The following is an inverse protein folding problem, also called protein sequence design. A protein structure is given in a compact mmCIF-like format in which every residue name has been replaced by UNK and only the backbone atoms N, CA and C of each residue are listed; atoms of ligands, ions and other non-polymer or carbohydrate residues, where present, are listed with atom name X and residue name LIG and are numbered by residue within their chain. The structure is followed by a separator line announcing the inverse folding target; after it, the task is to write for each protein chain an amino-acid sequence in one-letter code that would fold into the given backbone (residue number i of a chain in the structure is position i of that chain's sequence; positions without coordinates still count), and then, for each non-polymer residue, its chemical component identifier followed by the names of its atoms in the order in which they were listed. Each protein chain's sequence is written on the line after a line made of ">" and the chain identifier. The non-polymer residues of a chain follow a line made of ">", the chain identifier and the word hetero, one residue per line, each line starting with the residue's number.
data_IF_966786658868
#
_entry.id   IF_966786658868
#
_cell.length_a   1.000
_cell.length_b   1.000
_cell.length_c   1.000
_cell.angle_alpha   90.00
_cell.angle_beta   90.00
_cell.angle_gamma   90.00
#
_symmetry.space_group_name_H-M   'P 1'
#
loop_
_entity.id
_entity.type
_entity.pdbx_description
1 polymer ?
#
# COMPACT_ATOMS: atom_id res chain seq x y z
N UNK A 1 -3.32 5.27 34.29
CA UNK A 1 -4.34 5.02 33.41
C UNK A 1 -3.38 3.87 32.52
N UNK A 2 -4.61 2.62 32.34
CA UNK A 2 -3.76 1.30 31.43
C UNK A 2 -4.50 1.49 30.21
N UNK A 3 -3.66 1.33 28.89
CA UNK A 3 -4.32 1.48 27.78
C UNK A 3 -5.64 0.10 27.60
N UNK A 4 -6.51 0.92 26.80
CA UNK A 4 -7.61 0.58 26.72
C UNK A 4 -7.77 -0.26 25.06
N UNK A 5 -8.02 -1.61 25.12
CA UNK A 5 -7.91 -2.52 23.69
C UNK A 5 -9.25 -1.79 23.12
N UNK A 6 -9.50 -0.70 22.08
CA UNK A 6 -10.58 -0.45 21.33
C UNK A 6 -11.67 -1.35 20.94
N UNK A 7 -10.74 -2.19 20.14
CA UNK A 7 -10.96 -3.40 19.01
C UNK A 7 -10.29 -4.56 19.30
N UNK A 8 -11.32 -5.23 19.32
CA UNK A 8 -10.61 -7.29 19.11
C UNK A 8 -9.53 -7.43 18.22
N UNK A 9 -8.67 -8.33 18.69
CA UNK A 9 -7.35 -9.24 17.97
C UNK A 9 -7.37 -9.22 16.68
N UNK A 10 -6.79 -7.95 15.92
CA UNK A 10 -6.91 -7.61 14.10
C UNK A 10 -6.43 -8.49 13.26
N UNK A 11 -6.06 -9.70 13.93
CA UNK A 11 -5.64 -10.77 13.35
C UNK A 11 -6.15 -12.01 13.19
N UNK A 12 -7.53 -11.73 12.42
CA UNK A 12 -8.42 -12.91 12.68
C UNK A 12 -8.76 -13.35 11.14
N UNK A 13 -9.16 -14.08 11.04
CA UNK A 13 -10.07 -14.71 9.68
C UNK A 13 -11.75 -15.35 9.82
N UNK A 14 -11.88 -15.30 11.74
CA UNK A 14 -13.22 -15.62 12.17
C UNK A 14 -14.35 -14.25 11.89
N UNK A 15 -15.84 -14.80 11.64
CA UNK A 15 -16.22 -14.06 11.37
C UNK A 15 -17.42 -14.21 12.66
N UNK A 16 -16.82 -14.88 13.62
CA UNK A 16 -17.89 -15.64 14.60
C UNK A 16 -17.68 -14.09 16.12
N UNK A 17 -18.72 -13.84 16.48
CA UNK A 17 -19.62 -12.74 17.54
C UNK A 17 -19.70 -13.83 18.48
N UNK A 18 -19.60 -13.36 19.88
CA UNK A 18 -19.75 -13.87 21.03
C UNK A 18 -21.11 -13.45 21.24
N UNK A 19 -21.66 -14.32 22.21
CA UNK A 19 -23.01 -13.87 22.53
C UNK A 19 -23.56 -13.05 23.25
N UNK A 20 -22.54 -12.88 24.27
CA UNK A 20 -22.38 -11.13 24.95
C UNK A 20 -22.14 -10.16 24.19
N UNK A 21 -21.48 -10.02 23.34
CA UNK A 21 -21.86 -8.53 22.50
C UNK A 21 -22.74 -8.70 21.20
N UNK A 22 -23.15 -9.80 20.90
CA UNK A 22 -24.41 -9.90 20.27
C UNK A 22 -26.05 -8.88 21.12
N UNK A 23 -25.56 -9.23 22.22
CA UNK A 23 -26.61 -8.99 23.31
C UNK A 23 -26.10 -7.05 23.43
N UNK A 24 -25.22 -6.35 23.60
CA UNK A 24 -24.67 -5.45 24.06
C UNK A 24 -25.53 -4.55 22.47
N UNK A 25 -25.15 -5.21 21.66
CA UNK A 25 -24.80 -4.58 20.20
C UNK A 25 -26.32 -4.49 20.22
N UNK A 26 -27.44 -5.34 20.25
CA UNK A 26 -28.59 -5.78 19.72
C UNK A 26 -29.62 -4.42 21.24
N UNK A 27 -29.31 -4.32 22.38
CA UNK A 27 -29.62 -3.27 23.29
C UNK A 27 -28.94 -2.04 23.11
N UNK A 28 -28.16 -1.80 22.48
CA UNK A 28 -27.35 0.05 21.59
C UNK A 28 -28.82 -0.15 20.52
N UNK A 29 -28.54 -0.95 19.53
CA UNK A 29 -29.83 -0.84 18.77
C UNK A 29 -31.19 -0.38 18.84
N UNK A 30 -31.88 -0.92 20.08
CA UNK A 30 -32.94 -1.22 20.32
C UNK A 30 -33.23 0.20 21.15
N UNK A 31 -32.52 0.95 21.80
CA UNK A 31 -32.06 1.97 22.74
C UNK A 31 -31.94 2.70 21.90
N UNK A 32 -31.10 3.11 20.93
CA UNK A 32 -30.30 4.21 20.28
C UNK A 32 -31.03 4.49 18.82
N UNK A 33 -31.32 3.53 18.12
CA UNK A 33 -31.96 3.36 16.68
C UNK A 33 -33.53 2.57 16.82
N UNK A 34 -33.94 2.57 17.49
CA UNK A 34 -35.28 1.75 18.13
C UNK A 34 -35.52 0.38 17.08
N UNK A 35 -36.77 -0.22 17.52
CA UNK A 35 -36.96 -1.98 18.05
C UNK A 35 -37.11 -2.04 16.39
N UNK A 36 -37.56 -1.15 15.46
CA UNK A 36 -37.64 -1.46 13.95
C UNK A 36 -36.54 -1.32 13.15
N UNK A 37 -35.52 -0.98 13.97
CA UNK A 37 -34.17 -1.48 12.75
C UNK A 37 -33.10 -2.70 13.48
N UNK A 38 -34.10 -3.42 14.41
CA UNK A 38 -33.18 -5.04 15.47
C UNK A 38 -34.07 -5.86 14.49
N UNK A 39 -33.67 -6.91 13.88
CA UNK A 39 -34.41 -7.96 13.91
C UNK A 39 -34.88 -8.67 15.11
N UNK A 40 -35.53 -9.86 14.34
CA UNK A 40 -36.82 -10.53 15.66
C UNK A 40 -35.39 -11.90 16.12
N UNK A 41 -34.53 -12.35 15.49
CA UNK A 41 -33.90 -13.26 15.71
C UNK A 41 -32.14 -12.43 15.80
N UNK A 42 -31.04 -12.93 16.14
CA UNK A 42 -29.53 -12.37 16.10
C UNK A 42 -29.31 -12.76 14.55
N UNK A 43 -28.25 -12.09 14.25
CA UNK A 43 -27.88 -12.50 12.68
C UNK A 43 -26.65 -13.22 13.11
N UNK A 44 -26.57 -14.57 12.50
CA UNK A 44 -24.99 -15.18 13.10
C UNK A 44 -24.49 -15.20 11.40
N UNK A 45 -23.18 -15.48 11.80
CA UNK A 45 -21.99 -15.76 10.60
C UNK A 45 -21.37 -16.52 10.70
N UNK A 46 -21.73 -17.72 9.76
CA UNK A 46 -20.70 -18.76 10.02
C UNK A 46 -19.13 -19.04 9.86
N UNK A 47 -18.30 -18.90 10.84
CA UNK A 47 -16.85 -18.84 10.49
C UNK A 47 -16.27 -20.06 9.65
N UNK A 48 -15.15 -19.78 8.97
CA UNK A 48 -14.76 -20.76 7.70
C UNK A 48 -13.99 -22.02 8.77
N UNK A 49 -14.03 -22.91 8.45
CA UNK A 49 -14.07 -24.54 8.97
C UNK A 49 -12.31 -24.57 9.68
N UNK A 50 -11.72 -23.33 8.88
CA UNK A 50 -10.24 -23.36 8.95
C UNK A 50 -10.01 -22.05 9.87
N UNK A 51 -11.21 -21.71 10.11
CA UNK A 51 -10.82 -20.45 11.06
C UNK A 51 -10.65 -20.76 12.40
N UNK A 52 -9.31 -20.56 13.10
CA UNK A 52 -9.06 -20.92 14.60
C UNK A 52 -10.46 -20.48 15.17
N UNK A 53 -10.83 -21.53 16.32
CA UNK A 53 -12.00 -21.36 16.85
C UNK A 53 -12.44 -20.35 18.07
N UNK A 54 -10.82 -20.21 18.71
CA UNK A 54 -10.77 -19.14 19.65
C UNK A 54 -10.68 -17.75 18.98
N UNK A 55 -10.76 -17.35 18.12
CA UNK A 55 -10.52 -15.57 17.74
C UNK A 55 -12.48 -15.64 17.01
N UNK A 56 -12.56 -14.34 17.62
CA UNK A 56 -13.38 -13.54 17.81
C UNK A 56 -13.28 -12.39 16.10
N UNK A 57 -14.13 -12.36 15.14
CA UNK A 57 -14.53 -10.92 14.32
C UNK A 57 -13.61 -9.56 14.73
N UNK A 58 -13.33 -9.07 14.20
CA UNK A 58 -12.56 -7.90 14.46
C UNK A 58 -14.14 -6.82 14.85
N UNK A 59 -14.27 -6.57 16.17
CA UNK A 59 -15.32 -5.41 16.64
C UNK A 59 -14.87 -4.27 17.67
N UNK A 60 -15.60 -3.41 18.01
CA UNK A 60 -15.36 -2.42 19.15
C UNK A 60 -15.14 -3.78 20.38
N UNK A 61 -14.58 -3.25 21.69
CA UNK A 61 -14.72 -4.01 22.97
C UNK A 61 -15.97 -3.39 23.72
N UNK A 62 -16.59 -2.35 23.55
CA UNK A 62 -17.64 -1.50 23.68
C UNK A 62 -18.05 -1.21 22.90
N UNK A 63 -19.16 -1.30 22.54
CA UNK A 63 -20.27 -0.68 21.61
C UNK A 63 -20.70 0.83 22.19
N UNK A 64 -20.74 1.08 23.35
CA UNK A 64 -20.95 2.13 23.60
C UNK A 64 -20.08 3.54 23.66
N UNK A 65 -19.24 3.04 23.21
CA UNK A 65 -18.00 4.20 22.64
C UNK A 65 -17.99 3.99 21.81
N UNK A 66 -18.98 5.57 21.04
CA UNK A 66 -19.36 5.56 19.96
C UNK A 66 -18.17 6.59 19.45
N UNK A 67 -17.84 6.22 18.05
CA UNK A 67 -17.02 7.19 17.24
C UNK A 67 -17.01 8.66 17.56
N UNK A 68 -17.94 9.10 18.10
CA UNK A 68 -17.83 10.50 18.30
C UNK A 68 -17.17 11.04 19.59
N UNK A 69 -17.72 10.22 20.69
CA UNK A 69 -17.28 10.03 21.55
C UNK A 69 -15.61 9.81 22.17
N UNK A 70 -14.30 9.27 21.39
CA UNK A 70 -13.79 8.66 21.42
C UNK A 70 -12.65 9.18 20.18
N UNK A 71 -13.58 10.39 19.27
CA UNK A 71 -12.63 11.01 18.26
C UNK A 71 -11.91 12.09 18.87
N UNK A 72 -12.15 12.61 19.94
CA UNK A 72 -10.91 13.37 20.49
C UNK A 72 -9.14 12.82 21.47
N UNK A 73 -9.33 11.58 21.69
CA UNK A 73 -8.51 10.77 21.89
C UNK A 73 -7.75 10.11 20.90
N UNK A 74 -8.39 9.97 19.80
CA UNK A 74 -7.27 9.23 18.43
C UNK A 74 -6.70 10.01 17.30
N UNK A 75 -5.68 9.42 16.77
CA UNK A 75 -5.17 10.34 15.39
C UNK A 75 -6.56 9.80 14.48
N UNK A 76 -6.60 10.85 12.99
CA UNK A 76 -7.34 10.59 11.96
C UNK A 76 -7.42 9.28 11.31
N UNK A 77 -5.94 8.89 11.28
CA UNK A 77 -6.09 7.14 11.02
C UNK A 77 -6.73 6.28 11.78
N UNK A 78 -6.95 6.26 12.72
CA UNK A 78 -7.10 5.62 14.11
C UNK A 78 -8.83 5.60 13.84
N UNK A 79 -8.93 7.02 14.16
CA UNK A 79 -10.35 7.33 14.01
C UNK A 79 -11.18 7.05 12.84
N UNK A 80 -10.73 7.21 11.74
CA UNK A 80 -11.07 6.01 10.42
C UNK A 80 -11.40 4.69 10.57
N UNK A 81 -10.36 4.04 10.52
CA UNK A 81 -10.78 2.82 11.27
C UNK A 81 -11.83 2.19 12.13
N UNK A 82 -11.61 2.75 13.87
CA UNK A 82 -12.38 2.52 14.21
C UNK A 82 -13.73 3.01 13.90
N UNK A 83 -14.59 4.18 13.54
CA UNK A 83 -15.41 4.73 12.78
C UNK A 83 -15.90 3.09 11.70
N UNK A 84 -14.84 2.78 10.62
CA UNK A 84 -15.48 1.51 10.40
C UNK A 84 -15.74 0.13 10.61
N UNK A 85 -15.36 -0.01 11.41
CA UNK A 85 -15.41 -1.12 12.47
C UNK A 85 -16.18 -0.82 13.31
N UNK A 86 -16.67 -0.15 13.97
CA UNK A 86 -17.89 0.35 14.90
C UNK A 86 -19.48 0.34 14.26
N UNK A 87 -19.43 1.12 12.83
CA UNK A 87 -20.48 0.83 12.18
C UNK A 87 -20.66 -0.54 11.29
N UNK A 88 -19.52 -1.39 10.99
CA UNK A 88 -19.95 -2.23 10.38
C UNK A 88 -20.00 -3.36 11.69
N UNK A 89 -20.05 -3.74 12.90
CA UNK A 89 -20.59 -4.06 13.75
C UNK A 89 -21.98 -3.37 14.09
N UNK A 90 -22.18 -2.92 13.92
CA UNK A 90 -23.35 -1.92 14.56
C UNK A 90 -24.56 -2.70 13.55
N UNK A 91 -24.43 -2.16 12.46
CA UNK A 91 -25.18 -2.50 10.94
C UNK A 91 -24.92 -3.93 10.87
N UNK A 92 -24.13 -5.11 10.94
CA UNK A 92 -24.28 -6.42 11.20
C UNK A 92 -25.36 -6.98 11.77
N UNK A 93 -25.51 -6.22 13.00
CA UNK A 93 -27.21 -6.90 13.75
C UNK A 93 -28.46 -5.75 13.23
N UNK A 94 -28.62 -5.02 12.64
CA UNK A 94 -29.83 -4.58 11.90
C UNK A 94 -30.72 -5.15 11.02
N UNK A 95 -31.83 -4.41 10.90
CA UNK A 95 -32.45 -5.17 9.63
C UNK A 95 -32.21 -4.23 8.33
N UNK A 96 -32.13 -5.58 7.26
CA UNK A 96 -32.18 -4.88 6.03
C UNK A 96 -33.01 -3.92 5.63
N UNK A 97 -31.94 -2.71 4.60
CA UNK A 97 -32.85 -1.99 3.77
C UNK A 97 -33.59 -2.34 2.94
N UNK A 98 -34.58 -1.73 2.58
CA UNK A 98 -36.53 -2.01 1.91
C UNK A 98 -36.04 -1.12 0.85
N UNK A 99 -36.15 -1.66 -0.31
CA UNK A 99 -36.43 -0.26 -1.31
C UNK A 99 -37.92 -1.15 -2.48
N UNK A 100 -38.27 0.07 -2.64
CA UNK A 100 -39.52 -0.47 -3.78
C UNK A 100 -38.56 -0.51 -4.99
N UNK A 101 -39.42 -1.55 -5.57
CA UNK A 101 -38.40 -1.62 -7.01
C UNK A 101 -39.61 -1.46 -8.35
N UNK A 102 -39.42 -0.66 -9.00
CA UNK A 102 -40.25 -0.53 -10.07
C UNK A 102 -39.76 -0.94 -11.72
N UNK A 103 -40.33 -1.38 -12.19
CA UNK A 103 -40.39 -2.32 -13.46
C UNK A 103 -40.77 -2.09 -14.63
N UNK A 104 -40.47 -1.27 -15.62
CA UNK A 104 -40.91 -0.76 -16.75
C UNK A 104 -40.69 -1.30 -17.90
N UNK A 105 -41.61 -2.51 -18.71
CA UNK A 105 -40.74 -2.84 -20.01
C UNK A 105 -42.63 -2.12 -20.71
N UNK A 106 -41.52 -1.59 -22.18
CA UNK A 106 -42.06 -0.53 -23.00
C UNK A 106 -41.50 -1.37 -24.34
N UNK A 107 -42.91 -1.61 -25.42
CA UNK A 107 -43.01 -2.40 -26.24
C UNK A 107 -43.24 -1.31 -27.17
N UNK A 108 -42.21 -1.15 -28.29
CA UNK A 108 -42.37 -0.29 -29.30
C UNK A 108 -42.52 -0.95 -30.80
N UNK A 109 -43.63 -0.54 -31.59
CA UNK A 109 -43.42 -0.92 -32.85
C UNK A 109 -43.39 -0.23 -33.87
N UNK A 110 -42.12 -0.73 -34.80
CA UNK A 110 -41.25 0.01 -35.60
C UNK A 110 -41.34 -0.74 -36.92
N UNK A 111 -41.34 -0.14 -38.35
CA UNK A 111 -40.58 -0.71 -39.59
C UNK A 111 -39.75 -1.64 -39.72
N UNK A 112 -38.72 -2.17 -38.42
CA UNK A 112 -38.18 -3.11 -37.95
C UNK A 112 -38.42 -4.27 -37.29
N UNK A 113 -39.69 -4.22 -37.09
CA UNK A 113 -40.53 -5.41 -35.99
C UNK A 113 -40.79 -5.02 -34.83
N UNK A 114 -40.82 -5.56 -33.56
CA UNK A 114 -41.22 -5.37 -32.17
C UNK A 114 -39.99 -5.04 -30.89
N UNK A 115 -40.21 -3.90 -30.87
CA UNK A 115 -38.31 -3.56 -30.10
C UNK A 115 -38.95 -3.61 -28.40
N UNK A 116 -38.48 -3.99 -27.61
CA UNK A 116 -38.55 -4.04 -26.10
C UNK A 116 -37.29 -3.14 -25.40
N UNK A 117 -38.19 -1.96 -25.04
CA UNK A 117 -37.27 -1.38 -23.51
C UNK A 117 -37.96 -0.79 -22.27
N UNK A 118 -36.56 -1.39 -21.45
CA UNK A 118 -36.51 -1.92 -20.08
C UNK A 118 -36.40 -0.26 -19.07
N UNK A 119 -37.24 0.39 -18.68
CA UNK A 119 -36.77 1.36 -16.94
C UNK A 119 -36.90 0.65 -15.95
N UNK A 120 -35.64 0.88 -15.18
CA UNK A 120 -36.12 0.66 -13.51
C UNK A 120 -35.70 1.23 -12.75
N UNK A 121 -36.73 1.49 -11.73
CA UNK A 121 -36.39 2.81 -10.55
C UNK A 121 -36.09 2.26 -9.34
N UNK A 122 -36.10 2.64 -8.41
CA UNK A 122 -35.77 2.14 -7.19
C UNK A 122 -36.07 3.37 -6.06
N UNK A 123 -36.81 3.32 -5.47
CA UNK A 123 -37.01 4.26 -4.23
C UNK A 123 -37.27 3.63 -2.82
N UNK A 124 -36.15 3.99 -1.77
CA UNK A 124 -35.58 3.84 -0.53
C UNK A 124 -37.19 3.93 0.47
N UNK A 125 -38.12 2.77 0.89
CA UNK A 125 -39.05 2.83 1.94
C UNK A 125 -37.89 2.80 3.67
N UNK A 126 -37.56 2.31 3.56
CA UNK A 126 -37.08 2.14 4.74
C UNK A 126 -35.47 1.61 4.73
N UNK A 127 -34.54 2.26 5.43
CA UNK A 127 -33.26 3.07 5.25
C UNK A 127 -32.48 1.32 6.12
N UNK A 128 -33.28 0.83 6.98
CA UNK A 128 -32.36 -0.05 7.97
C UNK A 128 -30.89 -0.19 8.04
N UNK A 129 -30.19 -1.14 7.72
CA UNK A 129 -28.87 -0.98 8.57
C UNK A 129 -28.32 0.41 7.77
N UNK A 130 -28.32 1.10 6.08
CA UNK A 130 -27.31 1.78 5.76
C UNK A 130 -27.73 2.97 6.60
N UNK A 131 -28.72 3.00 7.61
CA UNK A 131 -28.89 4.26 8.28
C UNK A 131 -27.37 4.10 9.10
N UNK A 132 -26.49 3.40 9.44
CA UNK A 132 -25.02 3.46 10.18
C UNK A 132 -24.46 2.89 9.40
N UNK A 133 -24.32 2.32 8.18
CA UNK A 133 -23.33 1.78 7.84
C UNK A 133 -23.47 2.63 5.97
N UNK A 134 -23.14 3.93 5.49
CA UNK A 134 -23.53 4.83 4.45
C UNK A 134 -23.11 3.92 3.56
N UNK A 135 -23.99 3.26 2.66
CA UNK A 135 -23.97 2.74 1.25
C UNK A 135 -24.49 3.34 -0.03
N UNK A 136 -23.10 4.17 -0.82
CA UNK A 136 -23.49 5.48 -1.94
C UNK A 136 -24.73 4.55 -2.88
N UNK A 137 -25.91 5.16 -2.99
CA UNK A 137 -27.37 4.74 -3.79
C UNK A 137 -27.59 5.65 -3.94
N UNK A 138 -27.93 5.48 -5.40
CA UNK A 138 -28.75 6.09 -6.42
C UNK A 138 -30.25 6.03 -6.10
N UNK A 139 -30.94 6.88 -6.02
CA UNK A 139 -32.50 6.76 -5.90
C UNK A 139 -32.61 7.01 -7.37
N UNK A 140 -33.77 6.21 -8.08
CA UNK A 140 -34.44 6.63 -9.43
C UNK A 140 -36.15 6.52 -9.22
N UNK A 141 -36.80 7.47 -9.03
CA UNK A 141 -38.36 7.71 -8.88
C UNK A 141 -38.64 7.38 -10.49
N UNK A 142 -39.22 6.32 -10.92
CA UNK A 142 -39.87 5.91 -12.47
C UNK A 142 -41.49 7.03 -12.33
N UNK A 143 -42.12 7.63 -13.03
CA UNK A 143 -43.52 7.91 -12.81
C UNK A 143 -44.44 6.95 -12.82
N UNK A 144 -45.43 7.34 -12.11
CA UNK A 144 -46.38 6.31 -12.07
C UNK A 144 -47.51 6.06 -13.43
N UNK A 145 -46.97 4.71 -14.08
CA UNK A 145 -47.46 4.35 -15.38
C UNK A 145 -48.74 3.40 -15.17
N UNK A 146 -49.83 2.83 -16.13
CA UNK A 146 -50.86 1.88 -16.12
C UNK A 146 -50.48 0.73 -16.95
N UNK A 147 -50.20 0.16 -16.86
CA UNK A 147 -50.70 -1.35 -17.92
C UNK A 147 -50.83 -0.83 -19.29
N UNK A 148 -50.90 -0.93 -20.81
CA UNK A 148 -50.96 -0.23 -21.75
C UNK A 148 -51.32 0.72 -21.56
N UNK A 149 -50.32 1.75 -21.27
CA UNK A 149 -50.49 3.49 -21.34
C UNK A 149 -49.54 4.03 -22.91
N UNK A 150 -50.15 4.32 -23.33
CA UNK A 150 -48.98 4.98 -24.73
C UNK A 150 -48.06 6.12 -23.56
N UNK A 151 -47.15 5.89 -24.62
CA UNK A 151 -46.03 6.69 -23.92
C UNK A 151 -45.79 7.59 -25.55
N UNK A 152 -44.88 8.82 -25.63
CA UNK A 152 -44.58 9.70 -26.20
C UNK A 152 -43.14 9.55 -26.34
N UNK A 153 -42.58 9.18 -27.35
CA UNK A 153 -40.97 9.27 -27.46
C UNK A 153 -40.66 10.36 -27.53
N UNK A 154 -39.64 11.05 -26.72
CA UNK A 154 -39.41 12.41 -26.86
C UNK A 154 -37.94 12.56 -27.52
N UNK A 155 -36.99 11.57 -27.24
CA UNK A 155 -35.45 11.67 -28.00
C UNK A 155 -34.93 9.69 -27.49
N UNK A 156 -34.39 9.64 -28.86
CA UNK A 156 -33.67 8.12 -28.87
C UNK A 156 -32.41 8.51 -29.15
N UNK A 157 -31.36 7.90 -27.98
CA UNK A 157 -29.92 8.38 -28.11
C UNK A 157 -29.41 6.60 -28.67
N UNK A 158 -28.69 6.32 -29.68
CA UNK A 158 -27.90 5.54 -29.50
C UNK A 158 -26.11 5.50 -28.96
N UNK A 159 -26.05 4.79 -27.86
CA UNK A 159 -24.75 4.28 -27.46
C UNK A 159 -23.70 3.30 -27.32
N UNK A 160 -22.89 3.21 -28.24
CA UNK A 160 -22.18 2.08 -28.47
C UNK A 160 -21.30 1.72 -26.82
N UNK A 161 -21.75 0.56 -26.40
CA UNK A 161 -21.11 0.02 -25.12
C UNK A 161 -20.14 -1.40 -25.51
N UNK A 162 -18.67 -1.03 -24.95
CA UNK A 162 -17.87 -2.42 -25.30
C UNK A 162 -17.79 -2.77 -23.87
N UNK A 163 -17.59 -4.54 -24.04
CA UNK A 163 -17.28 -5.19 -22.38
C UNK A 163 -15.88 -4.69 -22.20
N UNK A 164 -15.61 -4.51 -20.60
CA UNK A 164 -14.18 -4.32 -20.52
C UNK A 164 -13.59 -5.27 -19.70
N UNK A 165 -12.54 -5.69 -20.13
CA UNK A 165 -11.83 -6.76 -19.15
C UNK A 165 -11.74 -6.55 -17.68
N UNK A 166 -11.46 -7.66 -17.02
CA UNK A 166 -12.00 -7.97 -15.48
C UNK A 166 -10.67 -6.94 -14.80
N UNK A 167 -11.07 -5.84 -13.81
CA UNK A 167 -10.35 -4.96 -13.04
C UNK A 167 -9.00 -5.73 -12.70
N UNK A 168 -7.93 -4.73 -12.67
CA UNK A 168 -6.66 -4.96 -12.12
C UNK A 168 -6.88 -5.53 -10.36
N UNK A 169 -6.20 -5.72 -9.68
CA UNK A 169 -6.08 -5.95 -8.24
C UNK A 169 -6.03 -4.85 -7.80
N UNK A 170 -6.47 -4.65 -6.66
CA UNK A 170 -6.37 -3.86 -5.37
C UNK A 170 -5.86 -4.64 -4.59
N UNK A 171 -5.12 -3.95 -2.91
CA UNK A 171 -4.32 -4.80 -2.31
C UNK A 171 -5.59 -5.07 -1.61
N UNK A 172 -6.92 -4.70 -1.01
CA UNK A 172 -8.10 -5.64 -0.93
C UNK A 172 -8.26 -6.64 -1.66
N UNK A 173 -8.36 -6.62 -3.14
CA UNK A 173 -9.15 -7.54 -4.03
C UNK A 173 -8.04 -8.68 -4.21
N UNK A 174 -6.62 -8.60 -4.18
CA UNK A 174 -5.28 -9.14 -4.14
C UNK A 174 -5.57 -9.87 -2.72
N UNK A 175 -5.73 -9.36 -1.88
CA UNK A 175 -6.06 -10.41 -0.29
C UNK A 175 -7.13 -11.00 -0.67
N UNK A 176 -8.31 -10.92 -1.08
CA UNK A 176 -9.44 -11.56 -0.97
C UNK A 176 -9.07 -12.80 -2.12
N UNK A 177 -8.39 -12.58 -3.15
CA UNK A 177 -7.98 -13.38 -4.06
C UNK A 177 -6.91 -14.94 -3.22
N UNK A 178 -6.27 -14.52 -3.03
CA UNK A 178 -5.22 -15.26 -1.82
C UNK A 178 -6.11 -15.74 -0.67
N UNK A 179 -6.93 -15.22 0.10
CA UNK A 179 -7.89 -15.80 0.75
C UNK A 179 -9.13 -16.77 0.43
N UNK A 180 -9.32 -16.83 -0.92
CA UNK A 180 -10.12 -17.79 -1.82
C UNK A 180 -9.05 -18.90 -1.99
N UNK A 181 -8.18 -18.65 -2.37
CA UNK A 181 -7.01 -19.52 -2.97
C UNK A 181 -6.90 -20.46 -1.73
N UNK A 182 -6.74 -20.37 -0.67
CA UNK A 182 -6.29 -20.29 0.46
C UNK A 182 -4.80 -20.42 0.88
N UNK A 183 -3.94 -19.33 0.00
CA UNK A 183 -2.62 -18.71 0.28
C UNK A 183 -2.52 -17.79 1.51
N UNK A 184 -1.73 -17.77 2.08
CA UNK A 184 -1.63 -17.41 3.23
C UNK A 184 -2.28 -16.98 5.08
N UNK A 185 -2.17 -16.36 5.55
CA UNK A 185 -2.97 -16.10 7.01
C UNK A 185 -3.23 -14.72 7.17
N UNK A 186 -4.26 -14.31 8.09
CA UNK A 186 -3.96 -12.92 8.17
C UNK A 186 -2.65 -12.31 8.88
N UNK A 187 -2.06 -13.10 9.15
CA UNK A 187 -0.52 -12.54 9.91
C UNK A 187 0.35 -12.35 8.75
N UNK A 188 0.03 -12.98 7.51
CA UNK A 188 0.81 -12.73 6.22
C UNK A 188 1.14 -12.17 5.29
N UNK A 189 -0.64 -11.48 5.18
CA UNK A 189 -1.32 -10.85 3.70
C UNK A 189 -0.48 -9.59 3.64
N UNK A 190 -0.08 -8.58 4.97
CA UNK A 190 0.25 -7.54 4.59
C UNK A 190 1.40 -7.58 3.94
N UNK A 191 2.43 -8.68 4.91
CA UNK A 191 4.23 -8.71 4.34
C UNK A 191 4.19 -9.35 2.81
N UNK A 192 3.04 -10.24 2.57
CA UNK A 192 2.96 -10.37 0.86
C UNK A 192 2.88 -9.21 0.26
N UNK A 193 1.94 -8.33 0.36
CA UNK A 193 1.67 -7.20 -0.58
C UNK A 193 2.73 -6.44 -0.10
N UNK A 194 2.89 -5.78 0.73
CA UNK A 194 4.35 -4.90 1.04
C UNK A 194 5.83 -5.53 0.09
N UNK A 195 5.56 -6.71 0.05
CA UNK A 195 6.86 -7.33 -0.31
C UNK A 195 6.94 -7.07 -2.01
N UNK A 196 5.98 -7.64 -2.64
CA UNK A 196 5.86 -7.92 -4.28
C UNK A 196 6.17 -6.31 -4.71
N UNK A 197 5.65 -4.63 -3.62
CA UNK A 197 6.57 -3.46 -4.07
C UNK A 197 7.51 -3.05 -3.59
N UNK A 198 7.84 -3.66 -2.65
CA UNK A 198 9.48 -3.00 -2.03
C UNK A 198 9.98 -3.47 -2.97
N UNK A 199 10.27 -4.95 -3.31
CA UNK A 199 10.85 -5.80 -5.11
C UNK A 199 11.02 -5.23 -5.88
N UNK A 200 9.56 -4.26 -6.18
CA UNK A 200 9.39 -3.39 -7.50
C UNK A 200 8.71 -4.57 -8.57
N UNK A 201 8.26 -5.31 -8.10
CA UNK A 201 7.73 -6.83 -8.47
C UNK A 201 6.22 -5.89 -9.38
N UNK A 202 5.86 -4.93 -8.56
CA UNK A 202 4.62 -4.52 -9.05
C UNK A 202 4.80 -3.11 -8.92
N UNK A 203 3.95 -2.02 -9.60
CA UNK A 203 3.84 -1.03 -9.00
C UNK A 203 2.17 -0.53 -8.75
N UNK A 204 2.22 0.16 -7.78
CA UNK A 204 0.64 0.25 -7.34
C UNK A 204 0.09 1.98 -8.24
N UNK A 205 -1.00 2.13 -9.13
CA UNK A 205 -1.54 3.32 -9.86
C UNK A 205 -2.59 3.48 -9.91
N UNK A 206 -3.44 4.27 -8.90
CA UNK A 206 -4.75 4.68 -8.83
C UNK A 206 -5.27 3.44 -8.07
N UNK A 207 -4.66 3.18 -6.62
CA UNK A 207 -5.01 1.97 -6.08
C UNK A 207 -4.83 0.63 -6.79
N UNK A 208 -4.63 0.27 -8.19
CA UNK A 208 -4.54 -0.75 -8.54
C UNK A 208 -3.06 -1.46 -8.90
N UNK A 209 -2.86 -2.69 -8.69
CA UNK A 209 -1.95 -3.14 -9.31
C UNK A 209 -1.65 -3.28 -10.06
N UNK A 210 -0.22 -2.99 -10.87
CA UNK A 210 0.80 -2.91 -12.32
C UNK A 210 1.79 -4.13 -11.88
N UNK A 211 1.84 -5.06 -12.89
CA UNK A 211 3.43 -6.13 -13.16
C UNK A 211 4.08 -5.11 -13.53
N UNK A 212 5.28 -4.99 -13.25
CA UNK A 212 6.44 -4.20 -13.91
C UNK A 212 7.44 -5.28 -14.71
N UNK A 213 8.23 -5.15 -15.77
CA UNK A 213 8.65 -5.95 -16.77
C UNK A 213 9.90 -6.59 -15.48
N UNK A 214 10.02 -6.47 -14.68
CA UNK A 214 11.03 -7.27 -13.83
C UNK A 214 10.10 -8.01 -12.70
N UNK A 215 8.76 -7.65 -12.34
CA UNK A 215 8.00 -8.60 -12.14
C UNK A 215 7.83 -9.73 -12.75
N UNK A 216 7.56 -9.75 -14.06
CA UNK A 216 6.84 -10.88 -15.35
C UNK A 216 8.49 -10.97 -15.50
N UNK A 217 9.74 -10.62 -15.68
CA UNK A 217 10.57 -11.47 -16.16
C UNK A 217 11.11 -12.59 -14.90
N UNK A 218 10.80 -12.40 -13.16
CA UNK A 218 11.37 -12.96 -11.93
C UNK A 218 10.34 -13.81 -12.31
N UNK A 219 8.79 -13.82 -12.87
CA UNK A 219 7.80 -14.95 -12.46
C UNK A 219 7.84 -15.89 -13.62
N UNK A 220 8.38 -15.18 -14.84
CA UNK A 220 9.01 -16.47 -15.72
C UNK A 220 9.76 -17.27 -15.27
N UNK A 221 10.75 -16.61 -15.10
CA UNK A 221 12.39 -17.38 -14.82
C UNK A 221 11.74 -18.40 -13.19
N UNK A 222 10.54 -18.13 -12.55
CA UNK A 222 10.56 -18.67 -11.63
C UNK A 222 9.25 -19.99 -11.92
N UNK A 223 8.55 -19.48 -12.48
CA UNK A 223 7.99 -20.59 -13.61
C UNK A 223 8.54 -21.85 -14.37
N UNK A 224 9.88 -21.20 -15.18
CA UNK A 224 10.59 -22.42 -15.67
C UNK A 224 11.39 -23.14 -14.68
N UNK A 225 12.27 -23.01 -13.38
CA UNK A 225 13.05 -23.52 -12.81
C UNK A 225 12.35 -24.17 -11.87
N UNK A 226 11.14 -23.61 -11.49
CA UNK A 226 10.48 -23.97 -10.26
C UNK A 226 8.98 -23.95 -10.31
N UNK A 227 8.21 -24.83 -11.31
CA UNK A 227 6.83 -24.92 -11.62
C UNK A 227 6.25 -25.27 -10.57
N UNK A 228 6.74 -26.34 -9.48
CA UNK A 228 6.20 -26.69 -8.45
C UNK A 228 5.98 -25.97 -7.33
N UNK A 229 6.71 -24.92 -6.97
CA UNK A 229 6.61 -23.99 -6.16
C UNK A 229 5.50 -22.66 -7.03
N UNK A 230 5.79 -22.85 -7.65
CA UNK A 230 4.84 -21.43 -8.27
C UNK A 230 3.58 -22.16 -8.62
N UNK A 231 2.98 -23.41 -8.60
CA UNK A 231 1.72 -23.32 -8.47
C UNK A 231 1.06 -23.17 -7.26
N UNK A 232 -0.22 -22.90 -7.58
CA UNK A 232 -1.12 -21.94 -6.42
C UNK A 232 -1.66 -23.35 -5.56
N UNK A 233 -1.80 -24.36 -6.01
CA UNK A 233 -2.39 -25.56 -5.52
C UNK A 233 -1.07 -25.93 -4.62
N UNK A 234 0.09 -25.83 -5.18
CA UNK A 234 0.78 -26.55 -4.08
C UNK A 234 1.20 -25.60 -2.80
N UNK A 235 1.10 -24.16 -2.89
CA UNK A 235 1.03 -23.44 -1.97
C UNK A 235 -0.03 -23.75 -1.09
N UNK A 236 -1.21 -23.57 -1.58
CA UNK A 236 -2.24 -23.71 -0.52
C UNK A 236 -2.28 -25.49 0.01
N UNK A 237 -1.46 -25.98 -0.52
CA UNK A 237 -1.58 -27.72 0.01
C UNK A 237 -0.07 -27.29 1.52
N UNK A 238 1.02 -26.59 1.02
CA UNK A 238 1.92 -26.38 2.42
C UNK A 238 0.81 -25.61 3.40
N UNK A 239 0.38 -24.67 3.14
CA UNK A 239 -0.47 -24.13 3.97
C UNK A 239 -1.64 -24.95 4.95
N UNK A 240 -2.08 -26.00 4.08
CA UNK A 240 -2.85 -26.91 4.92
C UNK A 240 -1.92 -27.94 5.64
N UNK A 241 -0.81 -28.05 5.31
CA UNK A 241 0.32 -29.10 5.70
C UNK A 241 0.52 -28.21 7.15
N UNK A 242 0.81 -27.08 7.40
CA UNK A 242 1.46 -26.38 8.42
C UNK A 242 -0.08 -25.78 9.67
N UNK A 243 -1.35 -26.04 9.33
CA UNK A 243 -2.25 -26.17 9.95
C UNK A 243 -2.32 -27.50 10.71
N UNK A 244 -2.01 -28.68 9.89
CA UNK A 244 -2.06 -30.28 10.46
C UNK A 244 -1.42 -30.32 11.46
N UNK A 245 0.21 -29.61 11.15
CA UNK A 245 1.33 -29.32 12.10
C UNK A 245 0.62 -28.71 13.49
N UNK A 246 0.04 -27.55 13.14
CA UNK A 246 -0.72 -27.43 14.37
C UNK A 246 -1.44 -27.41 15.03
N UNK A 247 -2.43 -28.26 14.25
CA UNK A 247 -3.17 -29.60 14.84
C UNK A 247 -2.86 -30.35 16.18
N UNK A 248 -1.41 -30.97 15.55
CA UNK A 248 -0.75 -31.74 16.04
C UNK A 248 -1.04 -33.02 15.20
N UNK A 249 -1.44 -33.07 13.87
CA UNK A 249 -1.81 -34.64 13.41
C UNK A 249 -0.91 -34.76 12.51
N UNK A 250 0.10 -33.84 12.53
CA UNK A 250 1.54 -34.46 11.11
C UNK A 250 2.31 -33.43 11.75
N UNK A 251 3.59 -34.85 12.03
CA UNK A 251 4.98 -34.84 11.95
C UNK A 251 6.19 -33.77 11.04
N UNK A 252 6.13 -31.86 11.56
CA UNK A 252 7.05 -31.20 10.84
C UNK A 252 8.24 -31.80 9.89
N UNK A 253 9.20 -32.70 10.48
CA UNK A 253 10.41 -33.09 10.25
C UNK A 253 9.81 -33.96 8.37
N UNK A 254 8.96 -34.79 8.20
CA UNK A 254 8.54 -35.18 7.56
C UNK A 254 8.31 -34.45 5.85
N UNK A 255 7.20 -33.16 6.76
CA UNK A 255 6.79 -32.42 5.59
C UNK A 255 7.89 -31.78 5.58
N UNK A 256 8.69 -31.25 6.19
CA UNK A 256 10.17 -30.55 5.67
C UNK A 256 10.78 -31.62 4.77
N UNK A 257 11.13 -32.82 5.00
CA UNK A 257 11.82 -33.74 3.79
C UNK A 257 11.20 -33.69 2.97
N UNK A 258 10.12 -34.06 2.62
CA UNK A 258 9.15 -34.12 1.37
C UNK A 258 9.38 -32.76 0.73
N UNK A 259 9.37 -31.51 1.06
CA UNK A 259 9.59 -30.47 0.38
C UNK A 259 10.90 -30.14 -0.11
N UNK A 260 11.92 -30.45 0.75
CA UNK A 260 13.25 -29.91 0.49
C UNK A 260 13.92 -30.49 -0.13
N UNK A 261 13.30 -32.31 -0.57
CA UNK A 261 14.11 -33.23 -1.57
C UNK A 261 13.91 -32.51 -2.82
N UNK A 262 12.67 -32.24 -3.29
CA UNK A 262 12.30 -31.95 -4.98
C UNK A 262 13.20 -30.52 -5.17
N UNK A 263 13.16 -29.49 -4.32
CA UNK A 263 13.61 -28.27 -3.88
C UNK A 263 15.08 -27.99 -4.24
N UNK A 264 15.39 -28.67 -3.73
CA UNK A 264 16.87 -28.68 -3.80
C UNK A 264 17.67 -29.13 -5.03
N UNK A 265 16.66 -30.22 -5.81
CA UNK A 265 16.92 -30.54 -7.11
C UNK A 265 17.28 -29.69 -8.06
N UNK A 266 15.66 -28.78 -8.39
CA UNK A 266 15.34 -27.57 -8.77
C UNK A 266 16.31 -26.64 -8.11
N UNK A 267 16.56 -26.28 -7.35
CA UNK A 267 18.15 -25.28 -6.93
C UNK A 267 19.02 -25.40 -7.43
N UNK A 268 19.89 -26.79 -7.61
CA UNK A 268 20.72 -27.35 -8.66
C UNK A 268 20.65 -27.42 -9.67
N UNK A 269 19.44 -27.50 -10.42
CA UNK A 269 18.97 -27.16 -11.87
C UNK A 269 19.41 -25.57 -11.78
N UNK A 270 18.79 -24.87 -11.42
CA UNK A 270 18.02 -23.46 -11.42
C UNK A 270 20.34 -22.75 -11.24
N UNK A 271 21.21 -23.53 -10.15
CA UNK A 271 22.19 -22.44 -10.35
C UNK A 271 22.91 -22.95 -11.25
N UNK A 272 23.12 -23.94 -12.00
CA UNK A 272 23.74 -24.50 -13.44
C UNK A 272 23.22 -23.87 -14.60
N UNK A 273 21.93 -23.64 -14.73
CA UNK A 273 21.59 -23.09 -16.10
C UNK A 273 20.59 -22.20 -16.11
N UNK A 274 20.15 -21.66 -14.89
CA UNK A 274 19.19 -20.34 -14.70
C UNK A 274 20.57 -18.90 -14.97
N UNK A 275 20.34 -18.34 -16.63
CA UNK A 275 21.04 -17.22 -16.33
C UNK A 275 20.45 -16.25 -15.53
N UNK A 276 21.96 -15.38 -15.26
CA UNK A 276 21.61 -14.34 -14.65
C UNK A 276 20.78 -13.05 -15.66
N UNK A 277 19.33 -12.85 -15.04
CA UNK A 277 18.54 -11.50 -15.73
C UNK A 277 19.58 -9.96 -16.43
N UNK A 278 20.65 -10.06 -15.50
CA UNK A 278 21.47 -9.27 -15.54
C UNK A 278 22.53 -8.97 -17.34
N UNK A 279 22.66 -10.14 -17.42
CA UNK A 279 23.81 -11.16 -18.63
C UNK A 279 23.20 -11.27 -19.48
N UNK A 280 21.38 -11.16 -19.59
CA UNK A 280 20.56 -11.43 -20.66
C UNK A 280 20.66 -9.97 -21.42
N UNK A 281 21.26 -10.26 -22.87
CA UNK A 281 21.01 -9.05 -23.62
C UNK A 281 20.44 -9.46 -24.69
N UNK A 282 18.98 -8.69 -25.12
CA UNK A 282 18.68 -8.78 -26.12
C UNK A 282 18.79 -7.37 -27.25
N UNK A 283 19.14 -7.56 -28.21
CA UNK A 283 19.47 -6.79 -29.43
C UNK A 283 18.37 -6.02 -29.49
N UNK A 284 18.61 -4.62 -30.00
CA UNK A 284 17.49 -3.80 -30.04
C UNK A 284 17.64 -2.94 -31.42
N UNK A 285 16.89 -2.37 -32.48
CA UNK A 285 16.66 -2.03 -33.37
C UNK A 285 17.79 -0.47 -33.35
N UNK A 286 18.15 -0.02 -32.16
CA UNK A 286 19.07 0.85 -31.85
C UNK A 286 20.19 1.21 -31.90
N UNK A 287 20.90 2.23 -32.59
CA UNK A 287 22.22 2.51 -32.69
C UNK A 287 22.99 3.44 -31.52
N UNK A 288 23.97 3.21 -30.97
CA UNK A 288 24.88 3.83 -29.78
C UNK A 288 24.67 5.66 -30.80
N UNK A 289 24.41 6.43 -30.47
CA UNK A 289 24.67 7.68 -30.64
C UNK A 289 26.19 8.52 -30.37
N UNK A 290 26.66 7.50 -29.49
CA UNK A 290 28.34 7.95 -29.27
C UNK A 290 29.46 6.90 -29.86
N UNK A 291 28.71 5.83 -30.36
CA UNK A 291 30.41 5.21 -31.12
C UNK A 291 29.35 4.14 -32.05
N UNK A 292 28.19 4.46 -32.50
CA UNK A 292 27.74 3.64 -33.67
C UNK A 292 27.29 1.92 -33.64
N UNK A 293 27.75 1.44 -32.37
CA UNK A 293 27.53 -0.03 -32.23
C UNK A 293 26.06 0.22 -31.74
N UNK A 294 25.45 -1.55 -32.15
CA UNK A 294 23.92 -1.62 -31.53
C UNK A 294 23.72 -1.53 -30.18
N UNK A 295 22.67 -0.38 -30.09
CA UNK A 295 22.22 -1.00 -28.47
C UNK A 295 21.39 -1.89 -28.32
N UNK A 296 21.21 -2.66 -26.56
CA UNK A 296 20.56 -3.69 -26.21
C UNK A 296 20.03 -3.59 -24.94
N UNK A 297 19.27 -4.52 -25.14
CA UNK A 297 18.07 -4.30 -23.52
C UNK A 297 18.70 -4.79 -22.66
N UNK A 298 18.72 -4.43 -21.57
CA UNK A 298 19.59 -5.31 -20.04
C UNK A 298 18.59 -4.74 -19.16
N UNK A 299 18.22 -5.42 -18.30
CA UNK A 299 17.15 -5.09 -16.90
C UNK A 299 18.06 -4.75 -16.08
N UNK A 300 17.89 -3.32 -15.12
CA UNK A 300 18.55 -2.62 -13.77
C UNK A 300 17.49 -2.42 -13.00
N UNK A 301 17.55 -2.05 -12.09
CA UNK A 301 17.09 -1.76 -11.08
C UNK A 301 15.20 -1.43 -10.97
N UNK A 302 15.70 -0.22 -12.14
CA UNK A 302 14.20 0.39 -12.50
C UNK A 302 13.22 -0.26 -13.74
N UNK A 303 14.04 -1.32 -13.97
CA UNK A 303 13.27 -2.34 -15.17
C UNK A 303 14.28 -2.09 -16.53
N UNK A 304 13.84 -2.30 -17.66
CA UNK A 304 14.59 -2.37 -18.78
C UNK A 304 14.97 -0.90 -19.15
N UNK A 305 16.14 -1.21 -20.11
CA UNK A 305 17.06 -0.20 -20.63
C UNK A 305 17.65 -0.51 -21.56
N UNK A 306 17.94 0.57 -22.66
CA UNK A 306 18.98 0.26 -23.73
C UNK A 306 20.36 0.55 -23.25
N UNK A 307 21.18 -0.04 -23.56
CA UNK A 307 22.96 -0.05 -22.74
C UNK A 307 23.65 0.19 -24.12
N UNK A 308 24.79 0.44 -24.32
CA UNK A 308 25.68 0.32 -25.42
C UNK A 308 26.31 -1.39 -25.65
N UNK A 309 26.28 -1.81 -26.70
CA UNK A 309 26.48 -3.45 -26.67
C UNK A 309 28.23 -3.41 -26.58
N UNK A 310 29.11 -2.19 -26.61
CA UNK A 310 30.18 -1.74 -25.93
C UNK A 310 30.89 -1.54 -25.26
N UNK A 311 29.86 -1.71 -24.70
CA UNK A 311 30.24 -1.85 -22.56
C UNK A 311 31.19 -2.56 -22.25
N UNK A 312 32.34 -2.44 -21.58
CA UNK A 312 32.77 -1.30 -20.78
C UNK A 312 33.14 0.46 -21.41
N UNK A 313 33.33 -0.17 -22.69
CA UNK A 313 34.25 0.93 -23.35
C UNK A 313 33.24 2.40 -23.85
N UNK A 314 32.03 2.21 -24.27
CA UNK A 314 30.99 3.14 -24.50
C UNK A 314 30.11 2.74 -23.59
N UNK A 315 30.06 3.60 -22.62
CA UNK A 315 28.84 3.87 -21.00
C UNK A 315 27.86 4.05 -21.69
N UNK A 316 27.29 3.78 -22.77
CA UNK A 316 25.59 5.19 -23.41
C UNK A 316 24.68 4.12 -22.93
N UNK A 317 23.48 5.04 -22.08
CA UNK A 317 22.47 3.73 -21.72
C UNK A 317 21.44 4.81 -21.67
N UNK A 318 20.32 4.91 -22.53
CA UNK A 318 18.88 5.13 -22.35
C UNK A 318 17.80 4.78 -21.84
N UNK A 319 16.57 5.12 -21.03
CA UNK A 319 15.57 4.75 -20.82
C UNK A 319 14.57 4.05 -22.08
N UNK A 320 13.83 2.79 -21.93
CA UNK A 320 12.88 2.73 -22.49
C UNK A 320 11.28 2.82 -22.24
N UNK A 321 10.25 2.64 -23.00
CA UNK A 321 9.04 2.31 -22.24
C UNK A 321 8.76 1.04 -22.47
N UNK A 322 7.79 0.14 -22.19
CA UNK A 322 7.28 -0.88 -22.45
C UNK A 322 7.33 -1.55 -23.47
N UNK A 323 6.95 -0.88 -24.77
CA UNK A 323 7.22 -0.95 -26.06
C UNK A 323 8.60 -1.11 -26.52
N UNK A 324 9.22 -1.04 -25.61
CA UNK A 324 10.74 -1.10 -26.21
C UNK A 324 11.73 -0.13 -26.65
N UNK A 325 10.84 1.78 -26.85
CA UNK A 325 11.03 2.34 -27.59
C UNK A 325 12.05 3.61 -26.84
N UNK A 326 13.11 3.39 -27.67
CA UNK A 326 13.95 4.65 -26.84
C UNK A 326 12.90 5.41 -26.41
N UNK A 327 13.75 6.52 -24.94
CA UNK A 327 12.50 7.18 -24.66
C UNK A 327 13.79 9.09 -25.27
N UNK A 328 13.39 9.46 -25.59
CA UNK A 328 13.86 10.67 -25.65
C UNK A 328 14.08 11.50 -24.44
N UNK A 329 15.05 11.33 -24.01
CA UNK A 329 15.55 12.75 -22.82
C UNK A 329 15.16 14.20 -23.35
N UNK A 330 14.19 14.45 -23.27
CA UNK A 330 13.60 15.93 -23.20
C UNK A 330 14.92 16.73 -22.49
N UNK A 331 15.97 17.40 -23.35
CA UNK A 331 16.57 18.87 -22.56
C UNK A 331 15.54 19.52 -22.29
N UNK A 332 15.77 20.14 -21.11
CA UNK A 332 15.44 21.49 -20.24
C UNK A 332 16.22 23.07 -20.81
N UNK A 333 15.27 23.97 -20.98
CA UNK A 333 16.15 24.73 -21.22
C UNK A 333 17.48 25.70 -20.12
N UNK A 334 17.30 25.25 -18.97
CA UNK A 334 17.96 25.15 -17.69
C UNK A 334 19.81 24.61 -17.89
N UNK A 335 20.22 25.60 -18.22
CA UNK A 335 21.81 24.87 -17.52
C UNK A 335 22.49 24.41 -16.34
N UNK A 336 23.19 23.67 -16.56
CA UNK A 336 23.81 23.34 -15.42
C UNK A 336 24.55 24.42 -14.41
N UNK A 337 24.77 24.90 -13.41
CA UNK A 337 25.31 25.63 -12.15
C UNK A 337 26.66 25.48 -12.27
N UNK A 338 27.06 23.76 -12.34
CA UNK A 338 28.46 23.46 -11.98
C UNK A 338 28.53 23.55 -13.24
N UNK A 339 28.52 22.96 -14.20
CA UNK A 339 29.69 22.89 -15.63
C UNK A 339 28.63 23.50 -17.01
N UNK A 340 28.32 24.20 -16.67
CA UNK A 340 27.31 25.03 -17.80
C UNK A 340 26.67 24.14 -18.84
N UNK A 341 26.79 22.52 -18.85
CA UNK A 341 25.87 21.94 -19.71
C UNK A 341 24.47 21.43 -19.93
N UNK A 342 23.88 21.54 -20.85
CA UNK A 342 22.32 21.61 -21.17
C UNK A 342 21.75 20.30 -19.76
N UNK A 343 20.51 20.91 -18.66
CA UNK A 343 20.33 19.91 -17.63
C UNK A 343 18.83 18.58 -18.44
N UNK A 344 18.56 17.47 -18.14
CA UNK A 344 17.83 16.95 -18.99
C UNK A 344 16.35 16.48 -17.70
N UNK A 345 15.24 15.93 -18.02
CA UNK A 345 14.18 15.69 -17.02
C UNK A 345 14.34 14.47 -17.13
N UNK A 346 14.74 13.78 -15.46
CA UNK A 346 14.41 12.61 -15.25
C UNK A 346 13.78 12.65 -13.75
N UNK A 347 12.92 11.05 -14.16
CA UNK A 347 12.42 10.49 -13.21
C UNK A 347 13.27 9.74 -11.94
N UNK A 348 13.18 10.45 -10.49
CA UNK A 348 13.71 9.77 -9.33
C UNK A 348 12.78 9.21 -8.44
N UNK A 349 13.12 8.51 -7.34
CA UNK A 349 12.16 7.76 -6.31
C UNK A 349 11.40 8.44 -5.53
N UNK A 350 11.95 9.93 -5.47
CA UNK A 350 11.19 10.97 -4.91
C UNK A 350 10.54 12.33 -6.06
N UNK A 351 9.91 11.34 -6.97
CA UNK A 351 9.44 12.39 -8.47
C UNK A 351 10.40 13.00 -9.28
N UNK A 352 10.03 13.92 -10.23
CA UNK A 352 10.63 14.42 -11.61
C UNK A 352 12.00 15.23 -11.02
N UNK A 353 12.98 15.22 -11.59
CA UNK A 353 14.38 16.19 -10.95
C UNK A 353 14.90 16.46 -12.92
N UNK A 354 15.60 17.45 -12.46
CA UNK A 354 16.84 18.00 -13.57
C UNK A 354 18.15 17.43 -13.10
N UNK A 355 18.74 16.32 -13.97
CA UNK A 355 20.26 16.16 -13.83
C UNK A 355 21.02 16.26 -14.94
N UNK A 356 22.28 16.92 -14.56
CA UNK A 356 23.39 17.05 -15.93
C UNK A 356 23.67 16.08 -17.02
N UNK A 357 23.44 16.49 -18.05
CA UNK A 357 23.79 15.66 -19.04
C UNK A 357 25.08 15.51 -19.62
N UNK A 358 25.94 16.23 -18.39
CA UNK A 358 27.53 16.01 -18.10
C UNK A 358 28.12 14.70 -17.41
N UNK A 359 26.22 13.98 -16.71
CA UNK A 359 27.13 12.55 -15.31
C UNK A 359 27.75 11.55 -16.34
N UNK A 360 28.67 11.02 -16.29
CA UNK A 360 29.26 10.69 -14.09
C UNK A 360 30.37 11.95 -14.26
N UNK A 361 30.50 12.66 -14.96
CA UNK A 361 31.51 13.43 -14.37
C UNK A 361 31.11 14.44 -13.86
N UNK A 362 29.60 15.37 -13.86
CA UNK A 362 28.68 16.09 -13.40
C UNK A 362 27.28 15.25 -12.90
N UNK A 363 27.57 15.70 -11.51
CA UNK A 363 26.43 14.93 -10.74
C UNK A 363 25.11 15.87 -9.98
N UNK A 364 25.19 17.09 -10.86
CA UNK A 364 24.44 18.05 -10.68
C UNK A 364 23.36 17.76 -10.39
N UNK A 365 21.98 17.92 -9.63
CA UNK A 365 20.21 17.95 -9.94
C UNK A 365 19.57 18.91 -9.33
N UNK A 366 18.69 19.18 -10.18
CA UNK A 366 17.93 20.23 -9.36
C UNK A 366 16.23 19.54 -9.32
N UNK A 367 16.02 19.87 -8.34
CA UNK A 367 14.30 18.79 -7.76
C UNK A 367 13.23 20.11 -8.18
N UNK A 368 12.49 19.20 -8.80
CA UNK A 368 11.48 20.19 -9.61
C UNK A 368 10.13 19.80 -8.57
N UNK A 369 9.23 20.71 -8.63
CA UNK A 369 8.10 20.58 -7.79
C UNK A 369 6.53 20.01 -8.57
N UNK A 370 5.74 19.83 -8.48
CA UNK A 370 4.53 18.69 -9.11
C UNK A 370 4.38 19.37 -10.44
N UNK A 371 4.33 20.89 -10.56
CA UNK A 371 4.53 21.89 -11.64
C UNK A 371 5.81 22.04 -12.76
N UNK A 372 6.61 21.59 -12.38
CA UNK A 372 7.86 21.50 -12.88
C UNK A 372 8.66 22.24 -13.04
N UNK A 373 8.50 23.49 -11.98
CA UNK A 373 9.72 24.44 -11.60
C UNK A 373 10.75 23.99 -10.80
N UNK A 374 11.57 24.41 -10.61
CA UNK A 374 13.19 24.38 -10.15
C UNK A 374 12.73 24.58 -8.40
N UNK A 375 12.67 23.98 -7.51
CA UNK A 375 12.63 24.47 -6.08
C UNK A 375 14.07 24.67 -5.53
N UNK A 376 13.93 26.15 -4.79
CA UNK A 376 14.69 26.30 -4.45
C UNK A 376 16.28 25.33 -3.74
N UNK A 377 17.32 25.51 -3.78
CA UNK A 377 18.11 24.48 -3.42
C UNK A 377 17.91 24.98 -1.38
N UNK A 378 17.55 23.53 -0.77
CA UNK A 378 17.45 23.96 0.88
C UNK A 378 18.77 24.55 1.18
N UNK A 379 18.34 25.26 2.16
CA UNK A 379 19.49 26.09 2.86
C UNK A 379 20.86 24.97 3.42
N UNK A 380 21.99 25.48 3.31
CA UNK A 380 22.91 24.86 3.87
C UNK A 380 22.45 24.56 5.43
N UNK A 381 23.07 23.71 6.07
CA UNK A 381 22.75 23.66 7.49
C UNK A 381 23.45 24.85 8.37
N UNK A 382 22.61 25.56 9.21
CA UNK A 382 23.60 26.49 9.97
C UNK A 382 24.14 25.71 11.05
N UNK A 383 25.85 25.97 11.16
CA UNK A 383 26.66 25.76 11.54
C UNK A 383 26.61 26.39 13.20
N UNK A 384 26.63 24.76 14.38
CA UNK A 384 26.65 25.47 15.99
C UNK A 384 28.25 25.08 16.50
N UNK A 385 28.68 25.60 17.36
CA UNK A 385 29.65 25.31 17.93
C UNK A 385 29.24 24.27 18.73
N UNK A 386 28.31 23.59 19.00
CA UNK A 386 27.96 22.47 19.52
C UNK A 386 28.39 21.43 19.60
N UNK A 387 29.53 20.43 20.32
CA UNK A 387 29.98 19.37 20.28
C UNK A 387 28.82 17.81 20.58
N UNK A 388 28.79 17.53 19.17
CA UNK A 388 27.79 16.03 19.66
C UNK A 388 28.46 15.17 20.24
N UNK A 389 27.61 14.77 21.40
CA UNK A 389 27.65 13.70 22.39
C UNK A 389 27.55 12.64 22.32
N UNK A 390 27.14 12.48 21.37
CA UNK A 390 27.21 10.42 20.71
C UNK A 390 28.67 10.51 19.69
N UNK A 391 29.39 11.27 18.62
CA UNK A 391 30.36 10.85 18.49
C UNK A 391 31.63 11.59 18.87
N UNK A 392 31.14 12.69 19.72
CA UNK A 392 32.56 13.70 20.51
C UNK A 392 33.49 14.53 19.35
N UNK A 393 33.10 14.20 17.68
CA UNK A 393 34.25 14.52 16.81
C UNK A 393 33.21 15.48 15.94
N UNK A 394 31.85 15.48 15.94
CA UNK A 394 31.19 16.55 15.26
C UNK A 394 30.85 16.84 15.66
N UNK A 395 30.08 18.26 15.24
CA UNK A 395 29.39 19.77 15.64
C UNK A 395 27.88 19.51 15.49
N UNK A 396 26.71 19.87 16.14
CA UNK A 396 25.59 19.52 15.85
C UNK A 396 25.36 21.02 15.11
N UNK A 397 24.43 21.24 14.03
CA UNK A 397 23.88 21.89 12.89
C UNK A 397 22.73 22.58 12.91
N UNK A 398 21.83 23.31 12.59
CA UNK A 398 20.44 23.50 12.30
C UNK A 398 20.29 22.93 11.14
N UNK A 399 19.41 22.04 11.01
CA UNK A 399 18.65 21.15 10.17
C UNK A 399 17.13 21.86 9.88
N UNK A 400 16.60 22.12 8.96
CA UNK A 400 15.10 22.06 8.64
C UNK A 400 14.25 20.83 8.28
N UNK A 401 13.31 20.52 8.85
CA UNK A 401 12.68 19.14 8.62
C UNK A 401 11.08 19.72 8.36
N UNK A 402 10.20 18.76 7.80
CA UNK A 402 8.54 18.96 7.35
C UNK A 402 8.01 19.68 9.00
N UNK A 403 8.94 18.75 10.06
CA UNK A 403 8.10 19.09 11.40
C UNK A 403 8.78 20.48 12.48
N UNK A 404 9.72 21.15 11.43
CA UNK A 404 10.33 22.66 12.03
C UNK A 404 11.84 22.41 12.13
N UNK A 405 12.50 23.24 12.68
CA UNK A 405 14.16 23.24 12.56
C UNK A 405 14.39 21.73 13.89
N UNK A 406 15.89 21.69 13.74
CA UNK A 406 16.59 20.34 14.90
C UNK A 406 18.00 20.60 14.58
N UNK A 407 18.28 20.15 15.61
CA UNK A 407 20.37 19.90 15.85
C UNK A 407 20.25 18.58 15.24
N UNK A 408 21.19 18.55 14.71
CA UNK A 408 21.51 17.02 13.81
C UNK A 408 23.13 16.76 13.76
N UNK A 409 23.85 16.40 14.07
CA UNK A 409 25.47 16.15 13.92
C UNK A 409 25.16 15.96 12.65
N UNK A 410 26.74 16.93 11.93
CA UNK A 410 27.54 17.21 10.56
C UNK A 410 28.21 16.16 10.34
N UNK A 411 28.34 15.06 10.86
CA UNK A 411 28.50 13.70 10.23
C UNK A 411 27.52 12.73 9.84
N UNK A 412 26.56 13.02 9.61
CA UNK A 412 25.35 12.76 8.84
C UNK A 412 26.03 11.87 7.45
N UNK A 413 25.75 11.03 7.16
CA UNK A 413 25.18 9.43 7.87
C UNK A 413 25.81 8.28 8.66
N UNK A 414 27.22 8.91 9.11
CA UNK A 414 27.76 8.50 9.81
C UNK A 414 27.23 8.15 11.57
N UNK A 415 27.06 9.47 11.75
CA UNK A 415 26.55 9.59 12.94
C UNK A 415 24.65 10.40 12.97
N UNK A 416 23.64 9.89 13.42
CA UNK A 416 22.46 10.00 13.50
C UNK A 416 21.59 10.82 14.58
N UNK A 417 22.30 11.47 15.04
CA UNK A 417 22.26 12.71 16.55
C UNK A 417 21.68 13.41 16.23
N UNK A 418 20.31 13.20 16.97
CA UNK A 418 18.92 14.87 16.62
C UNK A 418 18.30 14.88 17.80
N UNK A 419 18.74 16.07 18.29
CA UNK A 419 18.38 17.24 19.18
C UNK A 419 17.38 17.63 18.86
N UNK A 420 16.36 18.36 19.73
CA UNK A 420 15.67 19.79 19.58
C UNK A 420 15.95 20.93 19.46
N UNK A 421 15.34 21.28 18.73
CA UNK A 421 16.08 23.02 18.65
C UNK A 421 15.97 23.74 19.92
N UNK A 422 15.00 23.40 20.60
CA UNK A 422 14.13 23.94 22.16
C UNK A 422 15.72 24.08 22.96
N UNK A 423 16.47 23.05 23.06
CA UNK A 423 17.61 22.68 23.28
C UNK A 423 19.05 23.60 23.56
N UNK A 424 19.02 24.35 22.21
CA UNK A 424 19.97 25.10 21.53
C UNK A 424 21.07 25.79 22.38
N UNK A 425 20.05 26.73 23.41
CA UNK A 425 20.73 27.70 24.25
C UNK A 425 20.98 27.19 25.32
N UNK A 426 20.27 26.11 26.48
CA UNK A 426 20.70 25.22 27.29
C UNK A 426 22.06 24.71 26.75
N UNK A 427 22.20 23.84 25.63
CA UNK A 427 23.51 23.28 25.35
C UNK A 427 24.65 24.10 25.41
N UNK A 428 24.97 25.19 24.68
CA UNK A 428 25.67 26.32 24.03
C UNK A 428 26.04 26.60 26.04
N UNK A 429 24.88 27.10 26.96
CA UNK A 429 25.55 27.18 27.95
C UNK A 429 26.44 26.09 28.58
N UNK A 430 25.76 25.10 29.08
CA UNK A 430 26.57 23.66 29.54
C UNK A 430 27.90 23.43 28.69
N UNK A 431 28.17 24.17 27.40
CA UNK A 431 29.44 24.02 26.65
C UNK A 431 29.92 24.88 27.44
N UNK A 432 29.83 26.17 26.94
CA UNK A 432 30.87 27.62 27.85
C UNK A 432 31.21 27.39 29.49
N UNK A 433 29.89 26.43 30.20
CA UNK A 433 30.54 26.20 31.47
C UNK A 433 32.00 25.01 31.39
N UNK A 434 31.80 24.49 30.80
CA UNK A 434 32.79 22.96 30.30
C UNK A 434 32.38 21.70 30.65
N UNK A 435 30.83 21.37 30.72
CA UNK A 435 30.07 20.69 31.14
C UNK A 435 29.24 19.71 29.90
N UNK A 436 29.58 20.36 28.58
CA UNK A 436 28.88 19.51 27.26
C UNK A 436 30.49 19.28 26.69
N UNK A 437 30.44 18.18 25.83
CA UNK A 437 29.67 17.20 26.00
C UNK A 437 29.94 16.20 27.11
N UNK A 438 28.90 15.33 28.03
CA UNK A 438 29.04 14.65 29.28
C UNK A 438 30.21 13.58 28.57
N UNK A 439 30.38 13.00 29.72
CA UNK A 439 31.82 11.47 29.77
C UNK A 439 30.75 10.25 29.20
N UNK A 440 29.62 10.32 29.51
CA UNK A 440 28.73 9.05 28.72
C UNK A 440 27.73 9.47 28.11
N UNK A 441 26.96 8.58 27.13
CA UNK A 441 25.62 9.21 26.27
C UNK A 441 24.55 9.01 27.14
N UNK A 442 24.79 8.26 28.40
CA UNK A 442 23.43 8.22 29.34
C UNK A 442 23.12 9.56 30.39
N UNK A 443 24.45 10.20 30.58
CA UNK A 443 24.33 12.05 31.39
C UNK A 443 23.82 12.70 30.01
N UNK A 444 24.23 12.59 28.65
CA UNK A 444 23.22 12.98 27.70
C UNK A 444 22.28 12.96 27.42
N UNK A 445 21.69 11.71 27.32
CA UNK A 445 20.25 11.99 27.53
C UNK A 445 19.14 11.95 28.28
N UNK A 446 19.84 12.50 29.77
CA UNK A 446 19.67 12.92 31.06
C UNK A 446 19.21 14.05 30.64
N UNK A 447 20.41 14.72 30.95
CA UNK A 447 20.07 16.25 30.18
C UNK A 447 19.26 16.64 29.29
N UNK A 448 18.72 15.65 28.09
CA UNK A 448 18.00 15.95 27.40
C UNK A 448 16.72 16.06 27.61
N UNK A 449 16.55 15.18 28.69
CA UNK A 449 15.39 14.93 29.34
C UNK A 449 14.58 13.28 28.46
N UNK A 450 15.72 12.25 27.76
CA UNK A 450 15.26 11.37 27.01
C UNK A 450 15.47 10.27 28.03
N UNK A 451 15.36 10.41 28.61
CA UNK A 451 15.70 9.03 29.83
C UNK A 451 14.13 9.03 30.45
N UNK A 452 13.30 9.44 30.44
CA UNK A 452 11.65 9.47 30.85
C UNK A 452 11.44 8.59 30.35
N UNK A 453 11.35 7.83 28.98
CA UNK A 453 10.74 6.87 27.46
C UNK A 453 11.51 5.86 27.97
N UNK A 454 12.87 5.41 28.71
CA UNK A 454 13.28 4.10 28.21
C UNK A 454 13.00 3.48 29.53
N UNK A 455 12.73 4.06 30.80
CA UNK A 455 12.06 3.11 31.79
C UNK A 455 11.19 2.19 31.92
N UNK A 456 10.07 2.85 31.20
CA UNK A 456 8.83 2.16 30.64
C UNK A 456 8.96 0.84 30.09
N UNK A 457 10.14 1.16 29.10
CA UNK A 457 10.15 0.00 28.20
C UNK A 457 10.68 -1.47 28.67
N UNK A 458 11.23 -0.69 29.40
CA UNK A 458 12.51 -2.15 30.62
C UNK A 458 11.73 -2.84 31.25
N UNK A 459 10.74 -2.57 31.88
CA UNK A 459 9.75 -3.55 32.56
C UNK A 459 8.71 -4.66 32.04
N UNK A 460 8.98 -4.30 30.85
CA UNK A 460 7.97 -5.65 29.91
C UNK A 460 9.02 -6.37 29.11
N UNK A 461 9.45 -7.08 29.52
CA UNK A 461 9.93 -8.69 29.20
C UNK A 461 9.62 -9.46 29.94
#
# INVERSE_FOLDING_TARGET
>A
MGFLGLITYMRTDSTHISGEAVEEVRNYIRGHLGPNYLPEKPNFYASKKTAQQAHEAIRPTDVDLTPADIKPFLTDEQFKLYDLVWRRFVACQMNPAKWDVTNLNIAADTSLGRCSYKATGRVLVFDGFTKVWIVPSSEQELPSTKVGQRLAVVDIKAEQHTTRPPARYTEATLIKALEKEGIGRPSTYATIISTIQERGYVEQKERKFLATDLGEMVTDKLNQYFPKIMDIAFTRYMEEQLDKIEEQHLDWLSVLKDFYGPFKQDLERASKQMKSAKSEVTPSEYECPQCGKQLVYKFGKKGRFLSCSGYPACKFASPCDKEGKMVEVKESEHKCPVCGKPMVHRNGRFGSFLGCSGYPNCKTTLKLDKQGNILPAKAAPEPTEIICYKCKEGRLVIRQSKKGPFLGCNRFPKCRTIVSIKELDHLKQLQSAGQWPPKTIEQAEEVLGKNKTRKTAAHKK
#
